data_IF_146108642768
#
_entry.id   IF_146108642768
#
_cell.length_a   1.000
_cell.length_b   1.000
_cell.length_c   1.000
_cell.angle_alpha   90.00
_cell.angle_beta   90.00
_cell.angle_gamma   90.00
#
_symmetry.space_group_name_H-M   'P 1'
#
loop_
_entity.id
_entity.type
_entity.pdbx_description
1 polymer ?
#
# COMPACT_ATOMS: atom_id res chain seq x y z
N UNK A 1 67.46 36.84 10.91
CA UNK A 1 66.60 37.53 11.13
C UNK A 1 65.01 37.57 10.01
N UNK A 2 65.35 37.99 9.10
CA UNK A 2 64.24 38.51 8.42
C UNK A 2 63.74 37.02 7.61
N UNK A 3 64.15 35.95 8.00
CA UNK A 3 63.88 34.51 7.44
C UNK A 3 62.40 34.04 8.19
N UNK A 4 62.74 34.40 10.07
CA UNK A 4 62.17 34.10 10.97
C UNK A 4 60.59 34.69 10.70
N UNK A 5 61.17 36.26 10.40
CA UNK A 5 59.69 37.00 10.28
C UNK A 5 58.97 36.79 9.09
N UNK A 6 59.46 36.10 8.33
CA UNK A 6 59.03 35.58 7.27
C UNK A 6 57.64 34.41 6.96
N UNK A 7 58.48 33.51 8.47
CA UNK A 7 57.79 32.39 8.38
C UNK A 7 56.74 32.55 9.77
N UNK A 8 56.89 33.27 9.90
CA UNK A 8 55.97 33.64 11.32
C UNK A 8 54.61 34.53 10.66
N UNK A 9 55.15 35.20 9.25
CA UNK A 9 53.94 36.02 8.81
C UNK A 9 53.02 34.81 8.08
N UNK A 10 53.62 33.84 7.53
CA UNK A 10 53.18 32.42 7.11
C UNK A 10 52.02 31.57 7.58
N UNK A 11 52.44 31.31 9.05
CA UNK A 11 51.79 31.10 9.85
C UNK A 11 50.62 31.84 10.63
N UNK A 12 50.67 33.14 10.48
CA UNK A 12 49.49 33.95 10.78
C UNK A 12 48.54 33.94 9.73
N UNK A 13 49.02 33.85 8.34
CA UNK A 13 47.94 34.02 7.07
C UNK A 13 47.43 31.98 7.42
N UNK A 14 48.27 30.88 7.64
CA UNK A 14 47.76 29.49 7.30
C UNK A 14 46.89 29.63 8.49
N UNK A 15 46.92 30.02 9.10
CA UNK A 15 45.76 29.92 10.70
C UNK A 15 44.75 31.02 10.13
N UNK A 16 44.78 32.30 10.21
CA UNK A 16 43.55 33.02 9.13
C UNK A 16 42.77 31.83 8.08
N UNK A 17 43.42 31.65 7.68
CA UNK A 17 42.49 30.29 6.04
C UNK A 17 41.95 29.26 7.28
N UNK A 18 42.90 28.75 7.62
CA UNK A 18 41.99 27.34 8.92
C UNK A 18 40.96 28.04 9.76
N UNK A 19 40.68 29.43 10.12
CA UNK A 19 39.98 29.78 11.29
C UNK A 19 38.30 30.18 9.99
N UNK A 20 38.96 30.21 8.98
CA UNK A 20 37.91 30.88 7.86
C UNK A 20 37.01 29.67 7.40
N UNK A 21 38.04 28.48 7.21
CA UNK A 21 37.44 26.91 6.35
C UNK A 21 36.85 26.73 7.36
N UNK A 22 37.01 26.85 8.85
CA UNK A 22 36.07 25.75 9.59
C UNK A 22 34.75 26.93 10.01
N UNK A 23 35.22 28.37 9.87
CA UNK A 23 33.76 29.27 9.80
C UNK A 23 32.83 28.94 8.35
N UNK A 24 33.72 28.44 7.30
CA UNK A 24 32.62 27.86 6.06
C UNK A 24 32.20 26.70 5.89
N UNK A 25 32.74 25.83 6.75
CA UNK A 25 32.42 24.27 7.47
C UNK A 25 31.21 24.70 8.26
N UNK A 26 31.50 25.31 9.21
CA UNK A 26 30.19 25.19 10.45
C UNK A 26 28.78 26.15 9.88
N UNK A 27 29.37 27.16 8.47
CA UNK A 27 28.12 27.77 7.81
C UNK A 27 27.76 26.53 7.17
N UNK A 28 28.02 25.69 6.37
CA UNK A 28 27.82 24.89 5.53
C UNK A 28 26.84 23.59 6.44
N UNK A 29 27.39 23.44 7.45
CA UNK A 29 26.76 22.51 8.38
C UNK A 29 25.49 23.35 9.12
N UNK A 30 25.52 24.66 9.31
CA UNK A 30 24.21 25.43 9.94
C UNK A 30 23.14 25.34 8.93
N UNK A 31 23.52 25.78 7.53
CA UNK A 31 22.73 25.63 6.31
C UNK A 31 22.23 24.48 6.01
N UNK A 32 23.27 23.00 5.94
CA UNK A 32 22.51 21.75 6.33
C UNK A 32 21.44 21.86 7.61
N UNK A 33 21.72 22.10 8.53
CA UNK A 33 21.09 22.52 9.42
C UNK A 33 20.03 23.09 9.35
N UNK A 34 19.26 23.75 8.24
CA UNK A 34 17.58 23.64 7.60
C UNK A 34 16.97 22.41 8.54
N UNK A 35 16.49 22.51 9.80
CA UNK A 35 16.46 21.25 10.63
C UNK A 35 15.29 20.69 9.09
N UNK A 36 15.38 19.60 8.96
CA UNK A 36 14.55 18.51 7.97
C UNK A 36 13.32 18.78 8.57
N UNK A 37 12.45 19.83 7.83
CA UNK A 37 10.96 19.48 8.63
C UNK A 37 10.98 17.93 8.56
N UNK A 38 10.31 17.57 10.15
CA UNK A 38 9.55 16.23 10.11
C UNK A 38 8.88 16.29 9.27
N UNK A 39 7.84 15.91 8.14
CA UNK A 39 6.79 15.63 7.47
C UNK A 39 5.33 16.22 8.63
N UNK A 40 5.10 17.36 8.94
CA UNK A 40 3.89 17.74 9.71
C UNK A 40 3.16 16.84 9.22
N UNK A 41 2.78 16.12 10.01
CA UNK A 41 1.58 15.29 10.03
C UNK A 41 0.32 15.82 9.57
N UNK A 42 0.04 15.50 8.11
CA UNK A 42 -0.64 16.69 7.41
C UNK A 42 -1.73 17.20 7.71
N UNK A 43 -1.72 18.46 7.50
CA UNK A 43 -2.98 18.88 7.04
C UNK A 43 -4.05 18.53 7.59
N UNK A 44 -4.42 18.01 8.85
CA UNK A 44 -5.73 17.87 9.38
C UNK A 44 -6.74 19.18 10.49
N UNK A 45 -6.32 19.89 9.97
CA UNK A 45 -6.78 21.50 10.54
C UNK A 45 -8.31 21.56 9.99
N UNK A 46 -9.23 21.01 10.68
CA UNK A 46 -10.59 20.86 10.11
C UNK A 46 -11.47 22.31 11.17
N UNK A 47 -12.34 22.84 10.21
CA UNK A 47 -12.91 24.11 11.03
C UNK A 47 -13.73 23.53 11.27
N UNK A 48 -13.99 24.22 12.76
CA UNK A 48 -15.14 23.83 13.87
C UNK A 48 -16.29 24.31 13.46
N UNK A 49 -16.97 23.25 13.14
CA UNK A 49 -18.62 23.24 12.23
C UNK A 49 -18.42 23.52 10.65
N UNK A 50 -17.60 22.56 10.49
CA UNK A 50 -17.55 21.68 9.09
C UNK A 50 -17.86 20.22 9.03
N UNK A 51 -19.26 19.69 9.06
CA UNK A 51 -19.79 18.67 9.78
C UNK A 51 -18.73 18.01 8.38
N UNK A 52 -17.58 17.06 8.95
CA UNK A 52 -16.98 16.43 8.17
C UNK A 52 -18.36 15.15 7.35
N UNK A 53 -18.49 15.63 6.19
CA UNK A 53 -19.08 15.02 5.18
C UNK A 53 -18.44 13.28 4.93
N UNK A 54 -18.84 12.21 4.57
CA UNK A 54 -18.08 11.58 4.64
C UNK A 54 -16.96 11.60 3.55
N UNK A 55 -15.93 10.03 2.94
CA UNK A 55 -14.80 10.47 2.43
C UNK A 55 -15.17 11.45 0.82
N UNK A 56 -14.45 12.01 0.69
CA UNK A 56 -14.57 13.14 -0.24
C UNK A 56 -14.53 12.20 -1.49
N UNK A 57 -14.81 12.90 -2.73
CA UNK A 57 -14.90 11.94 -3.95
C UNK A 57 -13.12 11.91 -4.86
N UNK A 58 -12.05 12.45 -3.96
CA UNK A 58 -11.00 13.02 -5.11
C UNK A 58 -10.44 11.85 -3.32
N UNK A 59 -10.71 11.65 -2.60
CA UNK A 59 -10.06 10.39 -1.23
C UNK A 59 -10.32 9.41 -1.93
N UNK A 60 -11.88 8.86 -2.53
CA UNK A 60 -11.61 8.15 -2.85
C UNK A 60 -10.84 7.15 -4.23
N UNK A 61 -10.57 8.22 -4.99
CA UNK A 61 -9.79 8.10 -6.17
C UNK A 61 -8.29 7.87 -5.52
N UNK A 62 -7.68 8.50 -4.47
CA UNK A 62 -6.39 8.46 -4.08
C UNK A 62 -6.38 6.83 -3.36
N UNK A 63 -7.47 6.61 -2.24
CA UNK A 63 -7.57 5.21 -1.85
C UNK A 63 -7.64 3.83 -2.78
N UNK A 64 -8.39 4.11 -3.78
CA UNK A 64 -8.21 2.98 -5.24
C UNK A 64 -6.90 2.82 -5.58
N UNK A 65 -6.30 4.09 -6.09
CA UNK A 65 -5.25 4.26 -6.34
C UNK A 65 -4.24 3.40 -5.71
N UNK A 66 -3.39 3.83 -4.01
CA UNK A 66 -2.86 3.59 -3.32
C UNK A 66 -3.57 1.40 -3.19
N UNK A 67 -4.53 1.72 -3.28
CA UNK A 67 -5.17 0.05 -3.07
C UNK A 67 -4.44 -1.01 -4.07
N UNK A 68 -4.44 -0.36 -5.31
CA UNK A 68 -4.35 -1.06 -6.59
C UNK A 68 -2.72 -1.07 -6.25
N UNK A 69 -2.37 -0.29 -5.47
CA UNK A 69 -0.71 -0.16 -6.01
C UNK A 69 0.06 -1.14 -4.55
N UNK A 70 -0.98 -0.93 -3.27
CA UNK A 70 -0.45 -2.21 -2.54
C UNK A 70 -0.51 -3.39 -2.75
N UNK A 71 -2.00 -3.91 -3.42
CA UNK A 71 -1.95 -4.85 -4.16
C UNK A 71 -0.49 -5.38 -4.55
N UNK A 72 -0.02 -4.79 -5.21
CA UNK A 72 1.25 -5.46 -5.71
C UNK A 72 2.56 -5.32 -5.50
N UNK A 73 2.52 -4.06 -4.67
CA UNK A 73 4.08 -4.14 -4.00
C UNK A 73 4.22 -4.47 -2.61
N UNK A 74 2.88 -4.32 -1.61
CA UNK A 74 3.14 -5.18 -0.19
C UNK A 74 2.33 -6.46 -0.22
N UNK A 75 3.53 -7.41 0.27
CA UNK A 75 3.29 -8.74 0.80
C UNK A 75 1.87 -9.02 1.62
N UNK A 76 1.71 -8.37 2.88
CA UNK A 76 0.78 -8.44 3.41
C UNK A 76 -0.84 -7.79 2.93
N UNK A 77 -0.89 -6.88 2.45
CA UNK A 77 -2.07 -6.35 1.45
C UNK A 77 -2.11 -7.30 0.33
N UNK A 78 -1.23 -7.75 -0.50
CA UNK A 78 -1.70 -8.81 -1.40
C UNK A 78 -1.86 -10.05 -0.64
N UNK A 79 -2.09 -10.23 0.03
CA UNK A 79 -2.25 -11.88 1.09
C UNK A 79 -3.91 -11.56 1.00
N UNK A 80 -3.93 -10.16 1.88
CA UNK A 80 -5.78 -9.86 2.00
C UNK A 80 -6.59 -10.40 1.35
N UNK A 81 -6.16 -9.77 0.16
CA UNK A 81 -7.03 -9.79 -1.20
C UNK A 81 -6.94 -11.49 -1.69
N UNK A 82 -5.92 -11.86 -1.56
CA UNK A 82 -5.43 -13.06 -2.06
C UNK A 82 -6.53 -14.25 -0.86
N UNK A 83 -6.41 -13.90 0.71
CA UNK A 83 -7.37 -15.07 0.95
C UNK A 83 -8.81 -14.37 0.80
N UNK A 84 -9.52 -13.16 -0.02
CA UNK A 84 -10.59 -13.00 0.22
C UNK A 84 -10.77 -13.80 -1.35
N UNK A 85 -9.80 -13.83 -2.03
CA UNK A 85 -10.58 -14.63 -3.28
C UNK A 85 -10.46 -16.39 -3.33
N UNK A 86 -9.49 -16.63 -2.29
CA UNK A 86 -9.56 -18.26 -2.03
C UNK A 86 -10.36 -18.34 -1.51
N UNK A 87 -11.10 -17.94 -0.15
CA UNK A 87 -12.30 -18.25 0.54
C UNK A 87 -13.29 -17.77 -0.08
N UNK A 88 -13.94 -16.93 -0.64
CA UNK A 88 -14.61 -16.37 -1.10
C UNK A 88 -15.29 -16.83 -2.11
N UNK A 89 -14.74 -16.55 -3.63
CA UNK A 89 -14.79 -16.97 -4.80
C UNK A 89 -14.41 -18.62 -5.35
N UNK A 90 -12.78 -18.94 -4.53
CA UNK A 90 -12.15 -19.88 -4.60
C UNK A 90 -11.99 -20.64 -6.43
N UNK A 91 -11.68 -21.40 -5.92
CA UNK A 91 -11.43 -22.38 -7.84
C UNK A 91 -12.63 -22.98 -8.60
N UNK A 92 -14.04 -22.79 -7.32
CA UNK A 92 -15.17 -23.77 -7.67
C UNK A 92 -16.61 -22.99 -7.93
N UNK A 93 -16.62 -21.72 -7.69
CA UNK A 93 -18.17 -20.65 -8.15
C UNK A 93 -18.79 -21.19 -9.33
N UNK A 94 -19.84 -22.19 -8.78
CA UNK A 94 -20.61 -22.40 -9.90
C UNK A 94 -22.22 -21.44 -9.44
N UNK A 95 -22.57 -21.43 -10.37
CA UNK A 95 -24.09 -21.17 -10.34
C UNK A 95 -24.86 -22.36 -10.86
N UNK A 96 -25.99 -23.06 -10.27
CA UNK A 96 -27.24 -24.40 -10.71
C UNK A 96 -27.76 -23.96 -10.72
N UNK A 97 -28.71 -23.95 -11.63
CA UNK A 97 -29.73 -23.97 -11.89
C UNK A 97 -31.26 -25.34 -10.47
N UNK A 98 -32.03 -24.51 -10.30
CA UNK A 98 -32.70 -25.42 -9.36
C UNK A 98 -34.60 -25.61 -10.09
N UNK A 99 -35.17 -26.21 -10.04
CA UNK A 99 -36.28 -26.34 -10.45
C UNK A 99 -37.34 -26.41 -9.57
N UNK A 100 -38.48 -25.35 -9.62
CA UNK A 100 -39.82 -25.25 -8.45
C UNK A 100 -40.25 -26.97 -8.03
N UNK A 101 -40.36 -27.14 -9.50
CA UNK A 101 -41.08 -28.43 -9.29
C UNK A 101 -40.43 -29.57 -9.97
N UNK A 102 -40.67 -30.83 -9.53
CA UNK A 102 -40.09 -32.30 -10.02
C UNK A 102 -41.05 -32.53 -10.98
N UNK A 103 -41.17 -32.39 -12.15
CA UNK A 103 -41.67 -32.37 -13.10
C UNK A 103 -40.89 -32.70 -14.51
N UNK A 104 -40.99 -33.45 -15.42
CA UNK A 104 -40.66 -33.63 -16.66
C UNK A 104 -40.32 -32.15 -17.45
N UNK A 105 -40.52 -31.63 -17.27
CA UNK A 105 -40.73 -30.37 -17.78
C UNK A 105 -39.56 -29.06 -16.85
N UNK A 106 -40.28 -28.93 -15.97
CA UNK A 106 -39.06 -28.39 -15.48
C UNK A 106 -37.45 -29.06 -15.26
N UNK A 107 -37.44 -30.47 -15.39
CA UNK A 107 -36.17 -30.70 -15.88
C UNK A 107 -35.57 -30.62 -17.03
N UNK A 108 -36.08 -30.04 -18.31
CA UNK A 108 -36.23 -29.86 -19.28
C UNK A 108 -35.57 -28.57 -19.60
N UNK A 109 -35.92 -27.54 -18.63
CA UNK A 109 -35.82 -26.05 -18.67
C UNK A 109 -34.83 -25.76 -17.88
N UNK A 110 -34.38 -26.73 -16.77
CA UNK A 110 -33.36 -26.65 -16.04
C UNK A 110 -32.23 -26.71 -16.68
N UNK A 111 -32.17 -27.84 -17.92
CA UNK A 111 -31.04 -28.30 -18.70
C UNK A 111 -30.89 -27.45 -19.43
N UNK A 112 -31.72 -26.70 -20.13
CA UNK A 112 -31.54 -25.33 -21.15
C UNK A 112 -31.32 -24.42 -20.49
N UNK A 113 -30.88 -23.78 -19.47
CA UNK A 113 -30.83 -22.92 -18.87
C UNK A 113 -29.51 -23.00 -18.28
N UNK A 114 -29.00 -24.20 -18.08
CA UNK A 114 -27.50 -24.72 -17.64
C UNK A 114 -26.80 -24.66 -18.19
N UNK A 115 -27.52 -24.95 -20.08
CA UNK A 115 -26.50 -24.93 -21.13
C UNK A 115 -25.82 -23.65 -21.70
N UNK A 116 -27.21 -22.48 -21.65
CA UNK A 116 -26.97 -21.05 -22.48
C UNK A 116 -26.28 -20.54 -20.93
N UNK A 117 -26.35 -20.76 -20.01
CA UNK A 117 -25.25 -20.26 -18.63
C UNK A 117 -24.06 -20.67 -19.02
N UNK A 118 -23.72 -21.90 -19.38
CA UNK A 118 -22.30 -22.67 -19.55
C UNK A 118 -21.71 -21.83 -20.82
N UNK A 119 -22.56 -21.63 -21.94
CA UNK A 119 -22.46 -21.43 -23.50
C UNK A 119 -21.72 -19.46 -23.22
N UNK A 120 -22.99 -18.71 -22.46
CA UNK A 120 -22.20 -17.69 -21.97
C UNK A 120 -21.05 -17.51 -21.31
N UNK A 121 -20.61 -18.63 -19.97
CA UNK A 121 -19.44 -18.30 -19.70
C UNK A 121 -18.36 -18.30 -20.89
N UNK A 122 -18.97 -19.86 -21.39
CA UNK A 122 -17.50 -19.94 -22.89
C UNK A 122 -17.18 -19.05 -23.50
N UNK A 123 -18.03 -18.29 -23.92
CA UNK A 123 -18.18 -17.16 -24.92
C UNK A 123 -17.25 -15.94 -24.24
N UNK A 124 -17.34 -15.35 -22.73
CA UNK A 124 -16.86 -14.13 -22.46
C UNK A 124 -15.72 -14.73 -21.40
N UNK A 125 -15.28 -16.22 -21.52
CA UNK A 125 -13.91 -16.47 -20.47
C UNK A 125 -12.88 -15.59 -20.68
N UNK A 126 -12.43 -14.99 -21.93
CA UNK A 126 -11.39 -13.97 -22.46
C UNK A 126 -11.53 -12.95 -21.39
N UNK A 127 -12.51 -12.54 -21.40
CA UNK A 127 -12.77 -10.55 -20.78
C UNK A 127 -13.44 -10.68 -19.14
N UNK A 128 -14.02 -11.99 -18.84
CA UNK A 128 -15.01 -11.92 -17.17
C UNK A 128 -14.73 -13.52 -16.87
N UNK A 129 -14.23 -12.64 -15.50
CA UNK A 129 -13.98 -14.24 -14.69
C UNK A 129 -15.13 -13.57 -13.09
N UNK A 130 -15.64 -14.46 -12.18
CA UNK A 130 -15.99 -14.15 -11.19
C UNK A 130 -14.91 -13.84 -10.21
N UNK A 131 -13.49 -13.97 -9.68
CA UNK A 131 -12.23 -13.79 -9.45
C UNK A 131 -11.68 -12.45 -9.56
N UNK A 132 -11.43 -12.10 -10.57
CA UNK A 132 -11.42 -11.16 -11.39
C UNK A 132 -12.55 -9.72 -11.05
N UNK A 133 -14.18 -10.24 -11.09
CA UNK A 133 -14.97 -9.53 -10.69
C UNK A 133 -15.01 -9.23 -9.03
N UNK A 134 -14.78 -10.27 -8.05
CA UNK A 134 -14.59 -9.90 -6.91
C UNK A 134 -13.71 -9.13 -6.70
N UNK A 135 -12.29 -9.58 -7.28
CA UNK A 135 -11.07 -8.76 -6.86
C UNK A 135 -10.80 -7.33 -6.93
N UNK A 136 -11.64 -6.54 -8.78
CA UNK A 136 -11.99 -6.04 -8.45
C UNK A 136 -12.92 -4.82 -7.36
N UNK A 137 -13.99 -5.61 -7.30
CA UNK A 137 -14.71 -4.96 -6.41
C UNK A 137 -14.11 -4.80 -4.89
N UNK A 138 -13.35 -5.56 -4.43
CA UNK A 138 -12.26 -5.52 -3.21
C UNK A 138 -11.41 -4.46 -3.25
N UNK A 139 -10.68 -4.46 -4.33
CA UNK A 139 -9.22 -3.98 -4.47
C UNK A 139 -9.83 -2.04 -4.76
N UNK A 140 -10.76 -2.02 -5.61
CA UNK A 140 -11.28 -1.06 -6.51
C UNK A 140 -12.30 -0.17 -5.61
N UNK A 141 -12.77 -0.82 -4.40
CA UNK A 141 -14.25 -0.96 -3.59
C UNK A 141 -15.53 -0.86 -4.88
N UNK A 142 -14.99 -1.06 -5.70
CA UNK A 142 -16.54 -1.48 -7.03
C UNK A 142 -16.10 -2.02 -8.01
N UNK A 143 -17.06 -2.72 -9.00
CA UNK A 143 -16.56 -3.19 -10.26
C UNK A 143 -17.96 -2.54 -11.04
N UNK A 144 -17.35 -2.47 -12.30
CA UNK A 144 -18.78 -1.95 -13.30
C UNK A 144 -18.60 -3.39 -14.90
N UNK A 145 -19.58 -3.63 -14.96
CA UNK A 145 -19.82 -4.68 -15.40
C UNK A 145 -20.65 -4.13 -16.46
N UNK A 146 -19.69 -3.99 -17.83
CA UNK A 146 -21.17 -3.35 -19.19
C UNK A 146 -21.89 -5.02 -19.97
N UNK A 147 -23.08 -4.77 -20.25
CA UNK A 147 -23.74 -5.92 -21.04
C UNK A 147 -24.08 -4.97 -22.31
N UNK A 148 -23.56 -6.09 -23.42
CA UNK A 148 -23.89 -5.88 -24.82
C UNK A 148 -24.57 -6.93 -25.56
N UNK A 149 -26.03 -6.99 -25.24
CA UNK A 149 -26.95 -7.44 -25.75
C UNK A 149 -26.25 -7.53 -28.02
N UNK A 150 -26.24 -8.85 -28.05
CA UNK A 150 -26.47 -9.35 -29.39
C UNK A 150 -27.39 -10.20 -29.91
N UNK A 151 -27.26 -9.59 -30.98
CA UNK A 151 -28.25 -10.86 -31.74
C UNK A 151 -27.89 -12.01 -31.77
N UNK A 152 -26.50 -12.38 -32.30
CA UNK A 152 -26.01 -13.67 -31.83
C UNK A 152 -25.36 -14.28 -30.75
N UNK A 153 -25.85 -15.42 -29.89
CA UNK A 153 -25.84 -15.62 -28.54
C UNK A 153 -24.42 -16.52 -28.60
N UNK A 154 -23.71 -16.10 -27.32
CA UNK A 154 -23.90 -15.70 -25.92
C UNK A 154 -23.87 -13.92 -26.21
N UNK A 155 -24.45 -13.33 -25.38
CA UNK A 155 -24.19 -11.77 -25.36
C UNK A 155 -22.72 -11.48 -24.28
N UNK A 156 -22.12 -10.27 -25.28
CA UNK A 156 -21.08 -9.96 -24.58
C UNK A 156 -20.98 -9.16 -23.29
N UNK A 157 -19.78 -9.59 -21.95
CA UNK A 157 -19.88 -8.69 -21.01
C UNK A 157 -18.78 -7.90 -21.17
N UNK A 158 -18.44 -6.82 -20.72
CA UNK A 158 -16.70 -6.37 -20.47
C UNK A 158 -16.48 -5.65 -19.60
N UNK A 159 -15.69 -5.61 -18.75
CA UNK A 159 -15.41 -4.43 -17.56
C UNK A 159 -15.06 -3.25 -17.66
N UNK A 160 -15.82 -2.14 -17.36
CA UNK A 160 -15.37 -0.79 -17.55
C UNK A 160 -15.12 -0.28 -16.19
N UNK A 161 -13.60 0.58 -16.12
CA UNK A 161 -12.95 0.71 -15.09
C UNK A 161 -13.70 2.15 -14.36
N UNK A 162 -13.72 1.81 -12.95
CA UNK A 162 -14.66 3.14 -12.60
C UNK A 162 -13.79 4.47 -12.87
N UNK A 163 -12.70 4.61 -12.73
CA UNK A 163 -11.97 5.92 -13.49
C UNK A 163 -13.04 6.91 -14.59
N UNK A 164 -13.36 5.71 -15.34
CA UNK A 164 -14.52 6.36 -16.71
C UNK A 164 -15.71 6.42 -16.11
N UNK A 165 -16.40 6.54 -15.41
CA UNK A 165 -17.37 6.99 -14.52
C UNK A 165 -17.17 7.73 -13.89
N UNK A 166 -17.58 9.13 -14.28
CA UNK A 166 -17.33 10.18 -13.33
C UNK A 166 -18.35 11.04 -14.17
N UNK A 167 -18.65 12.68 -13.47
CA UNK A 167 -19.34 13.61 -14.07
C UNK A 167 -18.49 14.20 -15.10
N UNK A 168 -18.92 14.78 -16.03
CA UNK A 168 -18.29 15.40 -17.44
C UNK A 168 -17.90 16.76 -16.87
N UNK A 169 -19.07 17.40 -15.94
CA UNK A 169 -18.82 18.93 -15.14
C UNK A 169 -17.80 19.32 -14.10
N UNK A 170 -17.73 17.82 -13.36
CA UNK A 170 -17.33 17.66 -12.02
C UNK A 170 -17.84 18.32 -11.02
N UNK A 171 -18.48 19.08 -10.90
CA UNK A 171 -19.77 19.91 -10.07
C UNK A 171 -20.48 19.21 -9.55
N UNK A 172 -21.49 17.99 -10.32
CA UNK A 172 -21.92 17.22 -10.07
C UNK A 172 -21.89 16.30 -8.81
N UNK A 173 -22.35 16.09 -7.86
CA UNK A 173 -22.57 15.71 -6.29
C UNK A 173 -22.68 13.92 -6.91
N UNK A 174 -23.33 13.66 -8.44
CA UNK A 174 -23.94 12.68 -8.60
C UNK A 174 -23.09 11.59 -9.41
N UNK A 175 -21.30 11.68 -9.01
CA UNK A 175 -20.15 11.03 -8.97
C UNK A 175 -20.47 10.42 -10.74
N UNK A 176 -21.01 10.57 -11.16
CA UNK A 176 -21.07 9.51 -12.92
C UNK A 176 -22.50 8.59 -12.35
N UNK A 177 -22.86 8.73 -11.51
CA UNK A 177 -24.16 7.60 -11.33
C UNK A 177 -25.21 8.94 -11.43
N UNK A 178 -26.26 9.15 -12.34
CA UNK A 178 -27.31 9.40 -12.73
C UNK A 178 -28.39 8.57 -11.49
N UNK A 179 -29.15 9.47 -11.10
CA UNK A 179 -30.14 8.85 -9.62
C UNK A 179 -31.41 10.23 -9.89
N UNK A 180 -32.68 9.20 -9.67
CA UNK A 180 -33.59 10.49 -9.18
C UNK A 180 -33.13 10.90 -7.97
N UNK A 181 -33.69 12.67 -8.17
CA UNK A 181 -33.61 13.12 -6.56
C UNK A 181 -34.25 12.93 -5.21
N UNK A 182 -35.32 12.03 -5.31
CA UNK A 182 -35.87 11.60 -4.26
C UNK A 182 -35.59 10.04 -4.00
N UNK A 183 -34.65 9.13 -4.66
CA UNK A 183 -34.33 8.00 -4.84
C UNK A 183 -32.62 7.80 -5.17
N UNK A 184 -32.03 7.85 -4.46
CA UNK A 184 -30.62 7.98 -4.57
C UNK A 184 -30.07 6.33 -4.32
N UNK A 185 -30.64 5.50 -4.08
CA UNK A 185 -30.03 4.57 -4.08
C UNK A 185 -30.49 3.43 -5.20
N UNK A 186 -31.48 3.81 -6.21
CA UNK A 186 -31.57 3.33 -7.56
C UNK A 186 -31.13 3.83 -8.54
N UNK A 187 -30.17 3.62 -9.35
CA UNK A 187 -29.10 4.19 -10.55
C UNK A 187 -30.47 4.26 -11.80
N UNK A 188 -30.39 5.34 -13.00
CA UNK A 188 -31.11 5.58 -13.69
C UNK A 188 -29.98 5.23 -15.08
N UNK A 189 -28.92 5.99 -14.99
CA UNK A 189 -27.75 5.69 -16.27
C UNK A 189 -26.72 5.98 -15.08
N UNK A 190 -25.55 5.74 -16.00
CA UNK A 190 -23.79 5.48 -16.16
C UNK A 190 -23.42 6.51 -16.91
N UNK A 191 -22.86 7.71 -16.71
CA UNK A 191 -21.76 8.43 -17.74
C UNK A 191 -20.64 8.09 -17.57
N UNK A 192 -20.52 7.83 -18.80
CA UNK A 192 -18.66 6.94 -19.09
C UNK A 192 -18.19 8.19 -19.81
N UNK A 193 -17.12 8.70 -19.12
CA UNK A 193 -16.13 9.46 -19.83
C UNK A 193 -14.79 9.32 -20.23
N UNK A 194 -14.18 10.53 -21.32
CA UNK A 194 -12.02 9.54 -21.46
C UNK A 194 -11.70 10.57 -20.30
N UNK A 195 -10.69 9.35 -19.44
CA UNK A 195 -10.34 9.92 -18.24
C UNK A 195 -8.99 10.78 -18.80
N UNK A 196 -8.75 11.22 -19.92
CA UNK A 196 -7.84 12.11 -20.34
C UNK A 196 -8.68 13.71 -20.58
N UNK A 197 -9.72 13.34 -21.88
CA UNK A 197 -10.10 14.92 -21.74
C UNK A 197 -11.45 15.11 -20.08
N UNK A 198 -11.77 14.33 -19.96
CA UNK A 198 -13.18 14.53 -19.14
C UNK A 198 -14.27 14.88 -19.98
N UNK A 199 -14.10 14.61 -21.64
CA UNK A 199 -15.79 14.71 -22.05
C UNK A 199 -16.69 13.25 -21.93
N UNK A 200 -17.62 13.84 -22.34
CA UNK A 200 -18.80 12.85 -21.92
C UNK A 200 -18.77 11.60 -23.25
N UNK A 201 -18.22 10.52 -23.33
CA UNK A 201 -18.07 9.32 -24.45
C UNK A 201 -19.50 9.32 -24.82
N UNK A 202 -20.11 8.67 -23.72
CA UNK A 202 -21.41 8.18 -23.94
C UNK A 202 -22.68 8.00 -22.26
N UNK A 203 -23.60 7.86 -22.21
CA UNK A 203 -24.62 7.67 -20.87
C UNK A 203 -25.22 6.48 -21.00
N UNK A 204 -25.01 5.09 -20.32
CA UNK A 204 -25.55 3.95 -20.42
C UNK A 204 -26.49 3.54 -19.25
N UNK A 205 -27.18 3.75 -20.01
CA UNK A 205 -28.59 3.05 -19.00
C UNK A 205 -28.08 1.97 -17.50
N UNK A 206 -28.98 1.81 -16.86
CA UNK A 206 -28.52 1.23 -15.61
C UNK A 206 -29.17 -0.34 -15.53
N UNK A 207 -29.61 -0.66 -16.88
CA UNK A 207 -30.33 -1.96 -17.17
C UNK A 207 -29.22 -2.87 -18.02
N UNK A 208 -27.63 -1.85 -18.39
CA UNK A 208 -26.67 -2.31 -19.30
C UNK A 208 -25.60 -2.24 -18.74
N UNK A 209 -26.21 -2.05 -16.94
CA UNK A 209 -24.69 -2.04 -16.42
C UNK A 209 -25.10 -2.42 -14.89
N UNK A 210 -24.38 -3.60 -14.94
CA UNK A 210 -23.68 -4.82 -13.04
C UNK A 210 -23.03 -3.44 -12.72
N UNK A 211 -23.61 -2.82 -11.65
CA UNK A 211 -22.22 -2.07 -10.52
C UNK A 211 -22.33 -3.10 -9.18
N UNK A 212 -21.64 -3.23 -9.07
CA UNK A 212 -21.35 -4.09 -7.87
C UNK A 212 -20.19 -2.67 -6.73
N UNK A 213 -20.78 -2.70 -5.96
CA UNK A 213 -20.15 -1.85 -4.52
C UNK A 213 -20.05 -2.50 -3.23
N UNK A 214 -18.79 -2.20 -2.41
CA UNK A 214 -18.27 -2.84 -1.20
C UNK A 214 -18.41 -1.52 -0.25
N UNK A 215 -18.04 -2.11 0.98
CA UNK A 215 -17.56 -1.15 1.73
C UNK A 215 -18.30 0.44 2.25
N UNK A 216 -19.63 0.15 1.35
CA UNK A 216 -20.42 1.60 1.68
C UNK A 216 -21.67 1.24 1.81
N UNK A 217 -22.58 2.13 2.83
CA UNK A 217 -24.11 1.91 2.77
C UNK A 217 -25.06 2.31 1.46
N UNK A 218 -25.72 1.84 1.51
CA UNK A 218 -27.35 1.90 0.95
C UNK A 218 -27.39 3.51 -0.46
N UNK A 219 -27.25 4.51 0.48
CA UNK A 219 -27.27 5.72 0.14
C UNK A 219 -25.59 6.10 -0.49
N UNK A 220 -24.59 5.70 -0.48
CA UNK A 220 -23.46 6.14 -0.75
C UNK A 220 -23.24 5.25 -2.71
N UNK A 221 -23.18 6.19 -3.29
CA UNK A 221 -23.58 5.74 -4.93
C UNK A 221 -22.18 4.92 -5.28
N UNK A 222 -20.93 5.43 -4.72
CA UNK A 222 -19.69 5.26 -4.89
C UNK A 222 -19.27 4.21 -3.72
N UNK A 223 -18.37 3.11 -4.12
CA UNK A 223 -17.70 1.92 -3.10
C UNK A 223 -15.99 2.31 -2.51
N UNK A 224 -15.99 2.10 -1.41
CA UNK A 224 -14.47 2.08 -0.58
C UNK A 224 -14.09 0.37 -0.80
N UNK A 225 -12.27 0.59 -1.04
CA UNK A 225 -12.04 -0.31 -0.99
C UNK A 225 -11.53 -0.67 0.19
N UNK A 226 -11.55 -2.38 0.14
CA UNK A 226 -11.63 -3.08 1.28
C UNK A 226 -10.07 -2.87 2.25
N UNK A 227 -9.11 -2.49 1.67
CA UNK A 227 -7.30 -2.22 1.84
C UNK A 227 -8.01 -0.51 2.86
N UNK A 228 -8.86 -0.09 2.50
CA UNK A 228 -8.81 1.60 2.65
C UNK A 228 -8.53 1.57 4.37
N UNK A 229 -9.03 0.86 5.24
CA UNK A 229 -8.33 0.98 6.84
C UNK A 229 -7.25 0.87 6.77
N UNK A 230 -6.38 -0.01 6.11
CA UNK A 230 -5.39 -0.29 5.91
C UNK A 230 -3.91 0.47 5.87
N UNK A 231 -4.64 0.86 4.50
CA UNK A 231 -3.52 1.46 3.86
C UNK A 231 -2.57 2.61 5.04
N UNK A 232 -2.84 3.20 5.60
CA UNK A 232 -1.88 3.62 6.85
C UNK A 232 -1.23 2.86 7.69
N UNK A 233 -2.01 1.85 7.91
CA UNK A 233 -1.18 0.63 9.21
C UNK A 233 0.08 0.33 8.26
N UNK A 234 -0.16 0.00 7.13
CA UNK A 234 0.59 -0.34 5.74
C UNK A 234 1.91 0.42 5.71
N UNK A 235 1.72 1.82 5.42
CA UNK A 235 2.38 2.86 5.27
C UNK A 235 3.16 3.10 6.44
N UNK A 236 3.11 2.65 7.70
CA UNK A 236 3.54 3.07 8.39
C UNK A 236 4.52 2.00 8.87
N UNK A 237 3.93 0.59 8.99
CA UNK A 237 4.93 -0.87 9.12
C UNK A 237 6.23 -0.71 7.93
N UNK A 238 5.61 -0.33 6.50
CA UNK A 238 7.07 -0.16 5.29
C UNK A 238 7.71 1.01 6.39
N UNK A 239 7.73 2.21 6.74
CA UNK A 239 8.54 3.17 6.88
C UNK A 239 9.47 3.02 8.42
N UNK A 240 8.44 2.09 9.24
CA UNK A 240 9.19 1.42 10.38
C UNK A 240 10.41 0.21 10.01
N UNK A 241 9.80 -0.38 8.98
CA UNK A 241 11.40 -1.37 8.64
C UNK A 241 12.67 -0.80 8.11
N UNK A 242 11.62 0.39 6.99
CA UNK A 242 13.24 1.29 6.47
C UNK A 242 14.21 1.73 7.78
N UNK A 243 13.70 2.60 8.52
CA UNK A 243 13.92 3.05 9.68
C UNK A 243 14.87 1.71 10.87
N UNK A 244 14.15 0.82 11.35
CA UNK A 244 14.62 -0.43 11.59
C UNK A 244 15.80 -1.21 10.87
N UNK A 245 16.01 -1.53 9.85
CA UNK A 245 16.90 -1.92 8.97
C UNK A 245 17.89 -0.43 9.02
N UNK A 246 17.97 0.51 8.66
CA UNK A 246 18.59 1.75 9.06
C UNK A 246 19.52 1.57 10.19
N UNK A 247 18.58 1.90 11.23
CA UNK A 247 19.36 1.44 12.82
C UNK A 247 20.23 0.52 12.97
N UNK A 248 19.84 -0.68 12.39
CA UNK A 248 20.74 -1.88 12.42
C UNK A 248 22.40 -1.73 11.60
N UNK A 249 22.06 -1.13 10.49
CA UNK A 249 23.33 -0.48 9.59
C UNK A 249 23.70 0.41 10.34
N UNK A 250 23.39 1.11 10.76
CA UNK A 250 24.55 1.95 11.82
C UNK A 250 24.80 1.75 13.30
N UNK A 251 24.41 0.47 13.65
CA UNK A 251 24.98 -0.37 14.88
C UNK A 251 25.88 -0.73 14.58
N UNK A 252 25.52 -1.85 13.40
CA UNK A 252 26.88 -2.43 12.70
C UNK A 252 27.89 -1.73 12.39
N UNK A 253 27.71 -0.67 12.14
CA UNK A 253 28.91 0.22 12.07
C UNK A 253 29.66 0.98 12.98
N UNK A 254 30.62 -0.08 13.84
CA UNK A 254 31.66 0.05 14.94
C UNK A 254 32.89 1.21 14.26
N UNK A 255 32.56 2.36 15.28
CA UNK A 255 33.60 3.49 14.74
C UNK A 255 34.92 3.14 15.89
N UNK A 256 36.39 2.93 15.62
CA UNK A 256 37.71 3.05 16.53
C UNK A 256 37.86 4.56 16.56
N UNK A 257 37.80 4.54 17.84
CA UNK A 257 38.16 6.19 18.27
C UNK A 257 39.40 5.74 18.75
N UNK A 258 40.61 6.78 18.28
CA UNK A 258 41.80 7.19 19.09
C UNK A 258 41.61 8.34 19.60
N UNK A 259 41.68 8.27 21.05
CA UNK A 259 42.27 9.12 22.07
C UNK A 259 43.47 9.00 22.41
N UNK A 260 44.40 10.16 21.98
CA UNK A 260 45.61 11.03 22.55
C UNK A 260 45.97 11.80 23.41
N UNK A 261 47.10 10.97 24.16
CA UNK A 261 47.14 12.37 25.43
C UNK A 261 48.30 12.58 25.40
N UNK A 262 48.86 14.13 25.30
CA UNK A 262 50.04 15.06 25.18
C UNK A 262 49.96 16.52 25.31
N UNK A 263 50.72 17.30 25.35
CA UNK A 263 51.08 18.04 24.80
C UNK A 263 50.69 19.11 24.13
N UNK A 264 49.67 20.56 23.53
CA UNK A 264 49.28 20.68 22.63
C UNK A 264 49.92 20.86 21.21
N UNK A 265 51.40 20.87 21.66
CA UNK A 265 52.78 20.62 20.49
C UNK A 265 52.88 19.60 19.84
N UNK A 266 52.54 18.47 20.53
CA UNK A 266 52.90 17.15 20.38
C UNK A 266 51.85 16.44 19.40
N UNK A 267 50.67 17.43 20.11
CA UNK A 267 49.01 16.35 19.46
C UNK A 267 49.19 17.39 18.09
N UNK A 268 49.56 18.47 17.53
CA UNK A 268 49.40 19.47 16.58
C UNK A 268 50.17 18.65 15.63
N UNK A 269 51.90 17.76 16.09
CA UNK A 269 52.52 17.34 14.78
C UNK A 269 52.24 15.73 14.44
N UNK A 270 51.49 15.42 15.79
CA UNK A 270 50.66 13.98 15.13
C UNK A 270 49.37 14.33 14.31
N UNK A 271 48.83 15.01 14.59
CA UNK A 271 47.71 15.25 13.49
C UNK A 271 48.68 15.44 12.20
N UNK A 272 49.16 16.48 11.98
CA UNK A 272 49.88 16.88 10.63
C UNK A 272 50.42 15.31 9.94
N UNK A 273 51.10 14.90 11.07
CA UNK A 273 51.57 13.88 10.41
C UNK A 273 50.65 12.10 10.13
N UNK A 274 49.19 12.36 10.68
CA UNK A 274 48.16 11.48 10.81
C UNK A 274 47.94 12.04 9.07
N UNK A 275 47.65 13.71 8.95
CA UNK A 275 46.60 14.46 8.27
C UNK A 275 47.88 13.87 6.30
N UNK A 276 48.83 13.76 6.47
CA UNK A 276 49.85 13.53 5.11
C UNK A 276 49.89 12.32 5.00
N UNK A 277 49.00 11.62 5.54
CA UNK A 277 48.99 9.53 5.71
C UNK A 277 48.58 8.94 4.65
N UNK A 278 48.22 9.62 3.10
CA UNK A 278 48.19 8.47 2.14
C UNK A 278 49.16 8.55 0.82
N UNK A 279 49.16 6.89 0.90
CA UNK A 279 50.44 5.89 0.26
C UNK A 279 50.03 6.56 -0.98
N UNK A 280 50.81 6.36 -2.23
CA UNK A 280 51.05 6.60 -3.53
C UNK A 280 50.07 6.26 -4.40
N UNK A 281 49.30 5.45 -4.25
CA UNK A 281 47.58 5.07 -4.49
C UNK A 281 46.69 5.52 -3.75
N UNK A 282 46.73 6.16 -3.02
CA UNK A 282 45.67 7.62 -2.34
C UNK A 282 45.00 6.31 -1.30
N UNK A 283 45.13 5.52 -0.72
CA UNK A 283 44.70 4.50 0.30
C UNK A 283 44.89 5.62 1.69
N UNK A 284 44.53 5.28 3.07
CA UNK A 284 44.00 5.69 3.92
C UNK A 284 45.13 4.55 4.71
N UNK A 285 46.51 4.51 5.03
CA UNK A 285 47.22 3.89 5.77
C UNK A 285 46.76 2.85 6.77
N UNK A 286 46.16 2.89 7.65
CA UNK A 286 45.51 2.52 8.70
C UNK A 286 43.74 2.04 8.09
N UNK A 287 44.28 0.25 8.32
CA UNK A 287 43.16 -0.52 7.58
C UNK A 287 42.78 -1.47 9.23
N UNK A 288 42.30 -1.82 10.01
CA UNK A 288 42.29 -2.52 10.89
C UNK A 288 41.21 -4.48 10.00
N UNK A 289 41.19 -5.35 10.39
CA UNK A 289 40.66 -6.27 10.02
C UNK A 289 39.73 -6.81 11.19
N UNK A 290 38.49 -7.50 11.11
CA UNK A 290 37.92 -7.93 12.08
C UNK A 290 38.98 -8.64 12.89
N UNK A 291 38.98 -8.63 14.16
CA UNK A 291 39.52 -9.65 15.04
C UNK A 291 41.47 -9.11 15.10
N UNK A 292 41.54 -8.26 14.37
CA UNK A 292 42.81 -7.64 15.13
C UNK A 292 42.68 -7.20 16.40
N UNK A 293 43.89 -7.79 17.16
CA UNK A 293 44.43 -7.26 18.52
C UNK A 293 45.28 -6.12 17.99
N UNK A 294 45.12 -4.86 18.64
CA UNK A 294 45.64 -3.95 18.44
C UNK A 294 46.33 -3.85 19.91
N UNK A 295 47.53 -3.58 20.21
CA UNK A 295 48.27 -3.04 21.07
C UNK A 295 48.78 -1.25 21.10
N UNK A 296 48.15 -1.05 22.47
CA UNK A 296 48.49 0.68 22.50
C UNK A 296 49.32 0.94 23.36
N UNK A 297 50.19 2.03 23.43
CA UNK A 297 50.78 2.68 24.41
C UNK A 297 50.25 3.74 25.44
N UNK A 298 51.41 3.96 26.38
CA UNK A 298 50.97 4.70 27.56
C UNK A 298 49.98 6.01 27.18
N UNK A 299 50.25 6.37 26.32
CA UNK A 299 49.58 7.78 25.76
C UNK A 299 47.97 7.25 24.84
N UNK A 300 48.13 6.64 24.56
CA UNK A 300 47.23 6.54 23.40
C UNK A 300 45.75 5.53 23.41
N UNK A 301 44.61 5.95 23.71
CA UNK A 301 43.60 4.93 24.52
C UNK A 301 43.01 4.85 23.23
N UNK A 302 42.44 3.31 22.79
CA UNK A 302 41.59 2.68 21.11
C UNK A 302 40.42 2.52 22.05
N UNK A 303 38.86 3.42 21.89
CA UNK A 303 38.17 3.03 21.97
C UNK A 303 36.87 2.79 20.85
N UNK A 304 36.26 1.79 20.70
CA UNK A 304 35.34 0.90 20.14
C UNK A 304 33.84 1.70 20.74
N UNK A 305 33.45 2.57 19.66
CA UNK A 305 32.08 3.77 19.80
C UNK A 305 31.30 2.88 18.94
N UNK A 306 29.83 2.36 19.38
CA UNK A 306 29.28 1.74 19.01
C UNK A 306 27.97 2.74 19.26
N UNK A 307 26.83 2.88 18.31
CA UNK A 307 25.65 3.46 18.90
C UNK A 307 24.96 3.04 20.20
N UNK A 308 24.40 3.38 21.44
CA UNK A 308 23.89 2.39 22.06
C UNK A 308 22.38 2.21 21.84
N UNK A 309 21.77 1.87 21.24
CA UNK A 309 20.53 1.89 20.41
C UNK A 309 19.52 0.23 21.54
N UNK A 310 18.81 0.58 21.80
CA UNK A 310 17.97 -0.65 22.84
C UNK A 310 16.67 -1.46 21.76
N UNK A 311 17.05 -2.05 21.24
CA UNK A 311 16.20 -3.15 19.82
C UNK A 311 15.22 -4.11 20.52
N UNK A 312 15.29 -4.38 21.85
CA UNK A 312 14.55 -5.06 22.44
C UNK A 312 12.91 -4.91 21.88
N UNK A 313 12.57 -3.63 21.94
CA UNK A 313 11.18 -2.98 21.46
C UNK A 313 10.52 -2.99 20.52
N UNK A 314 11.65 -3.17 19.01
CA UNK A 314 11.70 -2.98 18.02
C UNK A 314 10.62 -4.26 17.75
N UNK A 315 10.57 -5.43 18.13
CA UNK A 315 9.94 -6.74 17.56
C UNK A 315 8.57 -6.51 17.92
N UNK A 316 8.00 -6.19 19.35
CA UNK A 316 6.89 -6.04 19.43
C UNK A 316 5.97 -4.73 18.70
N UNK A 317 6.43 -3.85 18.30
CA UNK A 317 6.00 -2.58 17.78
C UNK A 317 5.69 -3.12 16.33
N UNK A 318 6.67 -3.71 15.48
CA UNK A 318 6.62 -4.29 13.90
C UNK A 318 5.13 -5.43 14.28
N UNK A 319 5.21 -6.08 14.93
CA UNK A 319 3.99 -7.17 15.65
C UNK A 319 2.35 -6.11 15.85
N UNK A 320 2.96 -5.14 16.58
CA UNK A 320 1.80 -4.31 17.01
C UNK A 320 0.77 -4.07 15.34
N UNK A 321 2.10 -3.41 14.59
CA UNK A 321 1.38 -2.83 13.63
C UNK A 321 0.57 -3.95 12.45
N UNK A 322 1.23 -4.95 12.63
CA UNK A 322 0.53 -6.59 11.74
C UNK A 322 -0.48 -6.67 12.44
N UNK A 323 -0.99 -6.23 13.39
CA UNK A 323 -1.75 -6.82 14.46
C UNK A 323 -2.72 -6.06 13.99
N UNK A 324 -2.81 -4.11 14.16
CA UNK A 324 -3.20 -3.79 13.34
C UNK A 324 -4.51 -3.74 12.24
N UNK A 325 -3.20 -4.30 10.90
CA UNK A 325 -3.76 -4.50 9.49
C UNK A 325 -4.57 -5.47 9.84
N UNK A 326 -4.44 -6.75 10.65
CA UNK A 326 -4.96 -8.13 10.88
C UNK A 326 -6.59 -7.27 11.59
N UNK A 327 -6.69 -6.29 12.54
CA UNK A 327 -8.27 -6.08 13.36
C UNK A 327 -8.77 -4.76 11.97
N UNK A 328 -8.18 -4.56 11.12
CA UNK A 328 -8.81 -3.82 9.73
C UNK A 328 -9.45 -3.95 8.95
N UNK A 329 -9.49 -5.63 8.79
CA UNK A 329 -9.71 -6.50 7.72
C UNK A 329 -10.56 -7.73 8.43
N UNK A 330 -10.27 -7.87 9.99
CA UNK A 330 -11.26 -9.25 10.53
C UNK A 330 -10.39 -10.38 10.34
N UNK A 331 -8.92 -10.26 9.84
CA UNK A 331 -8.84 -12.09 9.70
C UNK A 331 -7.94 -11.86 11.49
N UNK A 332 -7.43 -13.22 11.32
CA UNK A 332 -6.50 -13.52 12.26
C UNK A 332 -4.91 -13.28 11.85
N UNK A 333 -4.11 -12.97 12.71
CA UNK A 333 -2.73 -12.89 12.41
C UNK A 333 -2.17 -13.71 11.53
N UNK A 334 -2.15 -14.93 12.15
CA UNK A 334 -1.70 -16.02 11.63
C UNK A 334 -1.74 -16.35 10.17
N UNK A 335 -2.90 -15.79 9.61
CA UNK A 335 -3.77 -15.51 8.40
C UNK A 335 -2.79 -14.82 7.25
N UNK A 336 -2.54 -13.34 7.92
CA UNK A 336 -2.49 -12.21 7.26
C UNK A 336 -0.62 -12.53 6.95
N UNK A 337 0.12 -12.98 8.12
CA UNK A 337 1.65 -13.52 7.94
C UNK A 337 2.01 -14.16 7.75
N UNK A 338 1.04 -15.35 7.43
CA UNK A 338 1.12 -17.07 7.40
C UNK A 338 2.22 -17.34 8.20
N UNK A 339 2.15 -17.46 9.12
CA UNK A 339 3.03 -18.07 10.57
C UNK A 339 1.80 -18.60 11.45
N UNK A 340 2.11 -20.06 11.63
CA UNK A 340 1.43 -20.69 13.05
C UNK A 340 2.29 -21.09 13.62
N UNK A 341 3.47 -20.18 13.54
CA UNK A 341 4.74 -20.78 14.79
C UNK A 341 4.30 -20.75 16.71
N UNK A 342 2.90 -19.71 16.40
CA UNK A 342 2.43 -19.16 18.20
C UNK A 342 1.49 -19.44 18.59
N UNK A 343 0.85 -20.80 17.51
CA UNK A 343 -0.21 -21.54 17.61
C UNK A 343 -0.53 -22.64 17.98
N UNK A 344 -1.48 -23.79 18.80
CA UNK A 344 -1.88 -24.78 18.50
C UNK A 344 -2.93 -25.27 17.58
N UNK A 345 -2.59 -26.62 17.31
CA UNK A 345 -4.05 -26.32 16.46
C UNK A 345 -5.16 -25.94 16.88
N UNK A 346 -5.79 -26.49 18.13
CA UNK A 346 -7.08 -25.77 18.96
C UNK A 346 -7.07 -24.59 18.71
N UNK A 347 -6.27 -23.74 19.12
CA UNK A 347 -6.30 -22.28 18.98
C UNK A 347 -6.14 -21.88 17.30
N UNK A 348 -5.64 -21.78 16.94
CA UNK A 348 -5.97 -21.32 15.29
C UNK A 348 -7.38 -21.98 14.79
N UNK A 349 -7.86 -23.13 15.15
CA UNK A 349 -9.24 -23.31 14.68
C UNK A 349 -10.35 -22.41 14.72
N UNK A 350 -10.11 -22.64 16.07
CA UNK A 350 -11.02 -21.25 17.10
C UNK A 350 -10.61 -20.14 16.42
N UNK A 351 -10.14 -19.34 16.31
CA UNK A 351 -9.08 -18.02 15.53
C UNK A 351 -9.74 -18.17 14.57
N UNK A 352 -10.36 -19.18 13.12
CA UNK A 352 -10.39 -18.95 12.01
C UNK A 352 -12.05 -18.66 12.13
N UNK A 353 -12.91 -18.75 13.18
CA UNK A 353 -14.28 -18.60 13.16
C UNK A 353 -14.81 -17.29 13.19
N UNK A 354 -14.60 -16.35 13.39
CA UNK A 354 -14.99 -15.14 13.13
C UNK A 354 -14.51 -14.69 11.20
N UNK A 355 -13.52 -15.04 10.97
CA UNK A 355 -12.99 -15.02 9.23
C UNK A 355 -13.41 -15.61 8.41
N UNK A 356 -14.11 -17.31 8.90
CA UNK A 356 -14.79 -18.13 8.26
C UNK A 356 -16.61 -17.24 8.28
N UNK A 357 -16.80 -16.62 8.88
CA UNK A 357 -17.92 -15.93 9.10
C UNK A 357 -18.06 -14.50 8.21
N UNK A 358 -17.09 -13.94 8.39
CA UNK A 358 -16.91 -13.28 6.88
C UNK A 358 -17.14 -13.46 6.01
N UNK A 359 -15.92 -14.28 5.15
CA UNK A 359 -16.44 -15.32 4.06
C UNK A 359 -17.18 -15.67 4.14
N UNK A 360 -18.36 -16.58 4.39
CA UNK A 360 -19.43 -16.79 4.29
C UNK A 360 -20.67 -15.32 3.92
N UNK A 361 -20.45 -14.33 4.58
CA UNK A 361 -20.96 -12.67 4.65
C UNK A 361 -21.00 -12.34 3.03
N UNK A 362 -19.36 -12.47 2.88
CA UNK A 362 -18.91 -12.20 1.05
C UNK A 362 -19.46 -13.16 0.77
N UNK A 363 -19.41 -14.36 0.73
CA UNK A 363 -20.24 -15.47 -0.40
C UNK A 363 -21.55 -14.68 -0.70
N UNK A 364 -22.37 -14.60 0.45
CA UNK A 364 -23.84 -14.49 0.09
C UNK A 364 -23.96 -13.07 -0.66
N UNK A 365 -23.62 -12.18 -0.69
CA UNK A 365 -23.51 -11.02 -1.49
C UNK A 365 -22.93 -11.08 -2.70
N UNK A 366 -22.36 -11.55 -3.15
CA UNK A 366 -21.49 -11.77 -4.80
C UNK A 366 -23.00 -13.19 -5.13
N UNK A 367 -23.36 -13.92 -4.67
CA UNK A 367 -24.65 -14.75 -5.02
C UNK A 367 -25.37 -13.92 -5.31
N UNK A 368 -25.69 -12.51 -4.73
CA UNK A 368 -26.37 -12.01 -5.11
C UNK A 368 -26.41 -10.79 -6.24
N UNK A 369 -25.40 -10.56 -6.27
CA UNK A 369 -24.91 -9.92 -7.51
C UNK A 369 -24.85 -10.49 -8.71
N UNK A 370 -24.06 -11.73 -8.71
CA UNK A 370 -24.12 -12.63 -9.78
C UNK A 370 -25.45 -13.25 -9.97
N UNK A 371 -26.44 -13.45 -9.37
CA UNK A 371 -27.80 -13.55 -9.61
C UNK A 371 -28.53 -12.67 -10.58
N UNK A 372 -27.93 -11.74 -10.09
CA UNK A 372 -28.51 -10.07 -11.15
C UNK A 372 -28.05 -9.93 -12.34
N UNK A 373 -26.67 -10.50 -12.65
CA UNK A 373 -26.29 -11.06 -14.01
C UNK A 373 -26.70 -12.06 -14.34
N UNK A 374 -27.07 -13.27 -13.81
CA UNK A 374 -28.04 -14.19 -14.43
C UNK A 374 -29.07 -13.77 -15.13
N UNK A 375 -30.10 -13.25 -14.33
CA UNK A 375 -31.22 -12.68 -14.19
C UNK A 375 -31.38 -11.81 -15.80
N UNK A 376 -30.05 -11.20 -15.93
CA UNK A 376 -30.27 -10.42 -17.53
C UNK A 376 -29.79 -11.40 -18.71
N UNK A 377 -28.63 -12.23 -18.46
CA UNK A 377 -28.55 -13.09 -19.28
C UNK A 377 -29.77 -14.19 -19.95
N UNK A 378 -30.27 -14.13 -18.62
CA UNK A 378 -32.08 -15.62 -19.05
C UNK A 378 -33.15 -14.46 -19.90
N UNK A 379 -32.98 -13.48 -19.22
CA UNK A 379 -33.99 -12.36 -20.16
C UNK A 379 -33.51 -12.40 -21.19
N UNK A 380 -32.84 -12.19 -21.63
CA UNK A 380 -31.58 -11.68 -23.03
C UNK A 380 -32.34 -13.03 -23.87
N UNK A 381 -31.72 -14.02 -23.20
CA UNK A 381 -32.04 -15.52 -24.14
C UNK A 381 -33.67 -15.89 -24.45
N UNK A 382 -34.27 -15.23 -23.42
CA UNK A 382 -35.69 -15.38 -23.74
C UNK A 382 -36.44 -14.23 -25.13
N UNK A 383 -35.71 -13.15 -25.30
CA UNK A 383 -35.77 -12.36 -26.25
C UNK A 383 -35.76 -12.86 -28.13
#
# INVERSE_FOLDING_TARGET
MIEYLRNKYRAVCLKARYERLVQEQLLELAERQEGRRVPDEGNDWSLVGDAQKGVEPWERVDARSESRRLAVENPHARNILRLMEIYVVGPGLKLTHLGRDDDAKTAKLVRAADRLWQEFCEGNQLHYSFREHARRAWRDGEAFVRFYPQMEWPPAVRFVDPERIDSPDGQDGMQGILTAAEDVERPTAYQVIDPVNRELMEEVPAEEMLHTRVGVDSNQKRGLPVLMSVIEPVRRFDQWMDTELQARRLQASIVLWRRVQGSASQLTQLADQLSGGKDETGVRREKFRAGTIVTTSQGTDLQFLQPNTNFADAIPLGRMLLLSMAAGEGIPEFMLTSDASNGNYASTMVSEGPAVKMFQSEQQFFIEEFTRMWKWVMRDAMR
#
